data_IF_761437875759
#
_entry.id   IF_761437875759
#
_cell.length_a   1.000
_cell.length_b   1.000
_cell.length_c   1.000
_cell.angle_alpha   90.00
_cell.angle_beta   90.00
_cell.angle_gamma   90.00
#
_symmetry.space_group_name_H-M   'P 1'
#
loop_
_entity.id
_entity.type
_entity.pdbx_description
1 polymer ?
#
# COMPACT_ATOMS: atom_id res chain seq x y z
N UNK A 1 14.34 91.00 22.80
CA UNK A 1 14.17 90.52 21.41
C UNK A 1 14.26 88.94 21.74
N UNK A 2 12.86 88.47 21.16
CA UNK A 2 12.94 86.64 21.44
C UNK A 2 14.31 85.97 21.83
N UNK A 3 13.96 85.09 22.37
CA UNK A 3 13.13 83.90 23.28
C UNK A 3 12.78 82.89 22.05
N UNK A 4 13.42 81.54 22.80
CA UNK A 4 12.91 80.21 22.76
C UNK A 4 12.96 79.36 21.11
N UNK A 5 13.16 78.04 21.10
CA UNK A 5 13.40 76.57 22.17
C UNK A 5 13.97 75.81 21.67
N UNK A 6 15.01 74.99 22.05
CA UNK A 6 14.68 73.37 22.06
C UNK A 6 14.83 72.60 21.69
N UNK A 7 15.11 71.00 20.96
CA UNK A 7 15.47 70.35 21.80
C UNK A 7 16.22 69.24 20.76
N UNK A 8 17.31 68.52 21.38
CA UNK A 8 17.33 66.93 21.09
C UNK A 8 18.54 66.37 20.47
N UNK A 9 19.44 65.99 21.09
CA UNK A 9 20.52 64.99 20.92
C UNK A 9 20.13 64.12 20.25
N UNK A 10 21.42 63.35 18.83
CA UNK A 10 21.51 62.12 18.53
C UNK A 10 22.96 61.70 18.21
N UNK A 11 23.33 60.83 19.31
CA UNK A 11 24.81 60.65 18.97
C UNK A 11 24.77 59.08 17.99
N UNK A 12 25.75 59.14 16.99
CA UNK A 12 25.77 58.33 15.96
C UNK A 12 26.74 56.98 17.05
N UNK A 13 25.61 55.89 16.85
CA UNK A 13 26.51 54.85 16.97
C UNK A 13 26.21 53.99 15.57
N UNK A 14 28.03 53.73 15.27
CA UNK A 14 27.82 52.59 14.24
C UNK A 14 27.70 51.20 15.00
N UNK A 15 26.54 50.65 14.87
CA UNK A 15 26.37 48.84 15.01
C UNK A 15 27.40 48.11 13.93
N UNK A 16 27.59 47.56 13.66
CA UNK A 16 27.71 46.68 12.74
C UNK A 16 27.00 45.17 12.84
N UNK A 17 25.82 45.34 11.94
CA UNK A 17 24.86 44.02 11.88
C UNK A 17 25.89 43.12 10.93
N UNK A 18 25.69 41.77 11.84
CA UNK A 18 26.31 40.63 10.75
C UNK A 18 24.84 40.12 9.69
N UNK A 19 24.73 40.55 8.80
CA UNK A 19 23.44 39.96 7.99
C UNK A 19 23.36 38.44 8.20
N UNK A 20 22.39 38.02 8.81
CA UNK A 20 22.19 36.48 8.28
C UNK A 20 21.19 36.64 6.94
N UNK A 21 21.59 36.02 6.04
CA UNK A 21 20.60 35.63 4.74
C UNK A 21 19.65 34.78 5.73
N UNK A 22 18.64 35.03 5.94
CA UNK A 22 17.71 34.53 5.85
C UNK A 22 17.20 33.58 4.24
N UNK A 23 17.52 32.60 4.29
CA UNK A 23 17.25 31.72 2.61
C UNK A 23 15.83 31.56 3.26
N UNK A 24 14.69 32.49 2.60
CA UNK A 24 13.58 31.67 2.33
C UNK A 24 13.33 30.59 1.63
N UNK A 25 13.07 29.23 1.96
CA UNK A 25 12.73 28.14 1.60
C UNK A 25 11.25 28.85 1.61
N UNK A 26 10.38 28.89 0.32
CA UNK A 26 9.42 29.02 0.30
C UNK A 26 8.56 27.63 0.42
N UNK A 27 7.81 27.91 2.07
CA UNK A 27 7.41 26.26 1.95
C UNK A 27 6.01 26.65 1.68
N UNK A 28 6.06 25.48 0.45
CA UNK A 28 4.80 25.32 -0.17
C UNK A 28 4.41 24.03 0.18
N UNK A 29 3.84 24.16 1.36
CA UNK A 29 2.66 23.40 2.22
C UNK A 29 1.35 22.83 1.39
N UNK A 30 1.33 21.73 0.19
CA UNK A 30 0.30 21.43 -0.11
C UNK A 30 -0.40 20.29 0.98
N UNK A 31 -1.26 20.79 1.62
CA UNK A 31 -1.87 19.72 2.89
C UNK A 31 -2.51 18.74 1.89
N UNK A 32 -1.83 17.85 1.53
CA UNK A 32 -1.78 16.16 1.19
C UNK A 32 -2.97 15.39 2.35
N UNK A 33 -3.88 15.33 2.12
CA UNK A 33 -4.84 14.92 3.01
C UNK A 33 -5.03 13.13 2.35
N UNK A 34 -4.77 12.26 3.04
CA UNK A 34 -4.33 10.55 3.35
C UNK A 34 -6.06 10.21 3.08
N UNK A 35 -6.57 9.67 2.35
CA UNK A 35 -8.09 9.12 2.72
C UNK A 35 -8.26 7.67 2.31
N UNK A 36 -9.22 7.22 2.87
CA UNK A 36 -9.48 5.73 2.24
C UNK A 36 -9.47 6.00 0.85
N UNK A 37 -9.21 5.09 0.37
CA UNK A 37 -9.13 4.34 -1.09
C UNK A 37 -10.43 5.14 -1.62
N UNK A 38 -9.91 5.81 -3.19
CA UNK A 38 -11.24 6.63 -3.95
C UNK A 38 -11.46 5.93 -5.07
N UNK A 39 -12.72 6.45 -4.90
CA UNK A 39 -13.64 6.47 -6.81
C UNK A 39 -12.75 7.62 -7.58
N UNK A 40 -12.58 7.64 -8.49
CA UNK A 40 -12.43 9.22 -9.08
C UNK A 40 -12.77 9.15 -10.35
N UNK A 41 -13.97 9.78 -10.51
CA UNK A 41 -15.09 9.87 -11.39
C UNK A 41 -15.93 8.44 -11.16
N UNK A 42 -16.69 8.20 -12.16
CA UNK A 42 -17.64 7.03 -12.20
C UNK A 42 -16.72 5.63 -12.01
N UNK A 43 -17.41 5.08 -11.68
CA UNK A 43 -16.61 3.69 -11.03
C UNK A 43 -16.66 2.59 -12.68
N UNK A 44 -15.51 2.12 -12.70
CA UNK A 44 -14.92 1.39 -14.10
C UNK A 44 -14.34 0.46 -13.39
N UNK A 45 -14.81 0.33 -12.47
CA UNK A 45 -14.09 -1.57 -11.96
C UNK A 45 -14.74 -2.47 -12.55
N UNK A 46 -14.26 -3.55 -12.60
CA UNK A 46 -14.73 -4.77 -13.29
C UNK A 46 -14.82 -6.22 -11.95
N UNK A 47 -16.06 -7.07 -12.40
CA UNK A 47 -15.59 -8.11 -11.65
C UNK A 47 -14.75 -9.24 -12.42
N UNK A 48 -13.84 -9.64 -11.57
CA UNK A 48 -12.88 -10.94 -11.57
C UNK A 48 -13.46 -12.42 -11.59
N UNK A 49 -13.05 -13.53 -11.75
CA UNK A 49 -13.48 -14.43 -11.67
C UNK A 49 -12.32 -14.67 -10.51
N UNK A 50 -12.65 -15.52 -9.13
CA UNK A 50 -11.64 -15.80 -8.37
C UNK A 50 -11.35 -16.99 -8.38
N UNK A 51 -11.73 -17.64 -9.39
CA UNK A 51 -10.84 -19.07 -9.71
C UNK A 51 -10.27 -19.26 -11.11
N UNK A 52 -9.81 -17.78 -11.27
CA UNK A 52 -8.91 -17.70 -12.59
C UNK A 52 -7.19 -17.71 -12.12
N UNK A 53 -6.46 -18.08 -12.74
CA UNK A 53 -4.90 -17.80 -12.19
C UNK A 53 -4.41 -16.63 -11.35
N UNK A 54 -4.46 -15.30 -11.40
CA UNK A 54 -4.58 -14.20 -11.00
C UNK A 54 -4.87 -14.15 -9.80
N UNK A 55 -7.05 -14.44 -10.15
CA UNK A 55 -7.79 -14.60 -9.15
C UNK A 55 -7.17 -15.34 -7.83
N UNK A 56 -7.06 -16.58 -8.08
CA UNK A 56 -6.89 -17.43 -6.85
C UNK A 56 -5.57 -17.20 -6.02
N UNK A 57 -4.59 -16.63 -6.69
CA UNK A 57 -3.32 -15.73 -6.14
C UNK A 57 -3.64 -14.72 -4.79
N UNK A 58 -5.33 -13.77 -4.79
CA UNK A 58 -5.47 -12.99 -4.56
C UNK A 58 -7.14 -13.10 -3.53
N UNK A 59 -6.50 -12.68 -2.29
CA UNK A 59 -7.36 -13.25 -1.25
C UNK A 59 -8.05 -12.15 -0.35
N UNK A 60 -9.42 -12.44 -0.12
CA UNK A 60 -10.07 -11.32 0.76
C UNK A 60 -9.32 -11.58 2.67
N UNK A 61 -8.99 -10.52 3.00
CA UNK A 61 -8.13 -10.47 4.58
C UNK A 61 -9.78 -10.19 5.38
N UNK A 62 -9.98 -10.88 6.01
CA UNK A 62 -10.66 -10.61 7.23
C UNK A 62 -9.73 -10.25 9.21
N UNK A 63 -9.42 -9.20 8.98
CA UNK A 63 -9.05 -8.82 10.18
C UNK A 63 -9.89 -9.08 11.33
N UNK A 64 -9.13 -9.08 12.87
CA UNK A 64 -9.81 -9.72 14.21
C UNK A 64 -10.37 -8.30 14.15
N UNK A 65 -10.64 -7.12 14.27
CA UNK A 65 -11.66 -6.92 14.60
C UNK A 65 -13.20 -6.19 13.41
N UNK A 66 -12.72 -7.10 12.69
CA UNK A 66 -13.94 -7.42 11.72
C UNK A 66 -13.63 -6.49 10.34
N UNK A 67 -13.02 -5.68 10.07
CA UNK A 67 -12.79 -4.97 9.08
C UNK A 67 -11.79 -5.80 8.23
N UNK A 68 -11.70 -5.31 6.89
CA UNK A 68 -11.27 -6.44 5.81
C UNK A 68 -10.26 -5.39 5.44
N UNK A 69 -9.50 -6.43 3.97
CA UNK A 69 -8.21 -6.28 3.67
C UNK A 69 -7.90 -7.52 2.35
N UNK A 70 -6.58 -6.83 1.25
CA UNK A 70 -6.65 -7.61 0.68
C UNK A 70 -5.38 -8.06 0.79
N UNK A 71 -4.86 -9.10 0.32
CA UNK A 71 -3.57 -9.90 0.13
C UNK A 71 -3.13 -10.76 -1.24
N UNK A 72 -1.73 -10.97 -1.23
CA UNK A 72 -1.65 -12.13 -2.50
C UNK A 72 -0.20 -12.54 -2.37
N UNK A 73 -0.53 -14.01 -3.08
CA UNK A 73 0.47 -15.06 -2.85
C UNK A 73 1.79 -14.72 -3.47
N UNK A 74 2.75 -14.83 -2.61
CA UNK A 74 3.99 -14.71 -3.33
C UNK A 74 4.77 -15.70 -3.59
N UNK A 75 4.92 -17.01 -2.14
CA UNK A 75 5.67 -17.95 -2.19
C UNK A 75 4.63 -18.92 -1.37
N UNK A 76 5.61 -20.27 -1.34
CA UNK A 76 4.78 -21.49 -0.81
C UNK A 76 3.56 -20.94 0.25
N UNK A 77 3.73 -20.75 1.04
CA UNK A 77 3.14 -20.15 2.28
C UNK A 77 2.96 -18.24 2.60
N UNK A 78 3.64 -18.05 1.69
CA UNK A 78 3.93 -16.10 1.84
C UNK A 78 2.77 -15.30 1.52
N UNK A 79 2.31 -14.22 1.82
CA UNK A 79 1.24 -13.39 1.79
C UNK A 79 1.58 -12.25 1.77
N UNK A 80 1.81 -11.37 0.61
CA UNK A 80 1.79 -10.17 0.91
C UNK A 80 0.46 -8.84 1.34
N UNK A 81 0.63 -7.88 2.31
CA UNK A 81 -0.53 -7.16 2.77
C UNK A 81 0.53 -5.84 2.56
N UNK A 82 -0.52 -4.95 3.22
CA UNK A 82 0.07 -3.76 3.87
C UNK A 82 0.28 -3.82 5.46
N UNK A 83 1.48 -3.28 5.95
CA UNK A 83 1.29 -3.24 7.44
C UNK A 83 0.38 -2.78 8.18
N UNK A 84 -0.81 -1.54 7.47
CA UNK A 84 -2.46 -1.07 8.24
C UNK A 84 -3.41 -2.17 8.10
N UNK A 85 -3.14 -3.15 7.47
CA UNK A 85 -4.02 -4.39 7.52
C UNK A 85 -3.57 -5.25 8.61
N UNK A 86 -1.81 -5.60 8.50
CA UNK A 86 -1.91 -6.56 9.60
C UNK A 86 -1.69 -6.02 11.24
N UNK A 87 -1.47 -4.78 11.45
CA UNK A 87 -1.14 -3.89 12.60
C UNK A 87 -1.43 -4.62 14.12
N UNK A 88 -2.79 -5.41 13.94
CA UNK A 88 -3.65 -5.74 14.97
C UNK A 88 -2.59 -6.81 15.43
N UNK A 89 -1.89 -7.54 14.90
CA UNK A 89 -0.83 -8.61 15.27
C UNK A 89 0.31 -8.00 16.14
N UNK A 90 0.87 -6.90 16.06
CA UNK A 90 1.70 -5.88 16.98
C UNK A 90 1.09 -5.83 18.44
N UNK A 91 -0.19 -5.76 18.61
CA UNK A 91 -0.94 -5.67 19.80
C UNK A 91 -0.90 -7.10 20.64
N UNK A 92 -1.38 -7.62 19.85
CA UNK A 92 -1.64 -9.14 20.36
C UNK A 92 -1.81 -10.12 19.55
N UNK A 93 0.02 -10.74 19.35
CA UNK A 93 -0.24 -11.84 17.72
C UNK A 93 -1.12 -13.07 18.43
N UNK A 94 -1.38 -13.61 19.42
CA UNK A 94 -2.29 -15.12 19.52
C UNK A 94 -3.70 -14.84 19.15
N UNK A 95 -4.30 -14.12 20.16
CA UNK A 95 -5.36 -13.50 19.96
C UNK A 95 -6.20 -12.95 18.37
N UNK A 96 -4.85 -12.41 17.84
CA UNK A 96 -5.35 -11.81 16.77
C UNK A 96 -5.24 -12.72 15.56
N UNK A 97 -3.99 -13.87 15.73
CA UNK A 97 -4.07 -15.10 14.97
C UNK A 97 -5.57 -16.42 14.72
N UNK A 98 -6.30 -16.11 15.86
CA UNK A 98 -7.36 -16.76 15.99
C UNK A 98 -8.34 -16.37 15.16
N UNK A 99 -8.72 -15.04 14.84
CA UNK A 99 -9.48 -14.39 14.35
C UNK A 99 -9.38 -13.58 13.18
N UNK A 100 -7.74 -13.49 13.02
CA UNK A 100 -7.37 -12.98 11.26
C UNK A 100 -7.57 -13.96 10.44
N UNK A 101 -7.45 -14.14 9.12
CA UNK A 101 -8.18 -15.02 8.06
C UNK A 101 -7.60 -14.16 6.88
N UNK A 102 -6.82 -14.97 6.25
CA UNK A 102 -6.06 -14.99 4.83
C UNK A 102 -7.70 -16.25 4.12
N UNK A 103 -8.16 -15.49 2.90
CA UNK A 103 -9.39 -16.10 2.28
C UNK A 103 -9.10 -15.76 0.53
N UNK A 104 -8.11 -16.84 0.18
CA UNK A 104 -7.89 -16.56 -1.57
C UNK A 104 -9.03 -17.00 -1.87
N UNK A 105 -9.64 -16.86 -3.44
CA UNK A 105 -10.54 -17.70 -3.91
C UNK A 105 -12.12 -17.19 -3.79
N UNK A 106 -11.95 -15.82 -2.82
CA UNK A 106 -13.55 -15.42 -1.80
C UNK A 106 -14.23 -15.23 -3.30
N UNK A 107 -15.32 -15.15 -3.24
CA UNK A 107 -16.88 -14.78 -4.08
C UNK A 107 -18.00 -14.66 -2.91
N UNK A 108 -17.73 -13.34 -2.90
CA UNK A 108 -19.30 -13.32 -1.72
C UNK A 108 -19.15 -13.86 -0.36
N UNK A 109 -20.10 -14.93 -0.47
CA UNK A 109 -20.43 -15.62 0.69
C UNK A 109 -19.64 -16.67 -0.08
N UNK A 110 -19.18 -17.42 -1.23
CA UNK A 110 -17.80 -18.62 -1.14
C UNK A 110 -16.84 -18.32 -1.00
N UNK A 111 -16.33 -19.21 0.66
CA UNK A 111 -14.74 -18.75 0.89
C UNK A 111 -14.63 -20.23 0.56
N UNK A 112 -14.03 -20.78 -0.30
CA UNK A 112 -13.28 -22.18 -0.44
C UNK A 112 -12.56 -22.55 0.78
N UNK A 113 -11.34 -21.64 0.77
CA UNK A 113 -10.41 -21.79 1.32
C UNK A 113 -10.48 -20.73 2.68
N UNK A 114 -9.84 -21.16 3.76
CA UNK A 114 -9.00 -20.65 5.13
C UNK A 114 -8.01 -20.70 5.57
N UNK A 115 -6.47 -19.58 5.36
CA UNK A 115 -5.66 -19.76 6.12
C UNK A 115 -5.49 -18.96 7.65
N UNK A 116 -4.77 -19.39 8.25
CA UNK A 116 -4.26 -18.98 8.97
C UNK A 116 -3.30 -18.18 9.34
N UNK A 117 -2.47 -16.95 9.92
CA UNK A 117 -1.21 -16.81 9.79
C UNK A 117 -0.60 -16.91 11.23
N UNK A 118 0.18 -17.37 10.57
CA UNK A 118 1.17 -17.98 11.78
C UNK A 118 2.74 -16.84 12.21
N UNK A 119 2.85 -16.19 11.48
CA UNK A 119 4.28 -15.01 11.44
C UNK A 119 3.72 -13.88 10.69
N UNK A 120 4.19 -13.08 11.52
CA UNK A 120 4.09 -11.74 10.33
C UNK A 120 5.53 -11.11 10.35
N UNK A 121 6.17 -10.10 9.08
CA UNK A 121 7.48 -9.37 9.07
C UNK A 121 6.36 -8.43 8.05
N UNK A 122 7.35 -7.38 9.00
CA UNK A 122 6.86 -5.83 8.75
C UNK A 122 8.21 -5.33 7.95
N UNK A 123 7.59 -4.59 6.85
CA UNK A 123 8.74 -3.86 6.62
C UNK A 123 9.24 -2.43 7.57
N UNK A 124 10.92 -2.28 7.23
CA UNK A 124 10.70 -1.31 8.57
C UNK A 124 10.47 0.08 7.72
N UNK A 125 10.13 0.07 6.64
CA UNK A 125 10.10 1.58 5.87
C UNK A 125 9.20 1.89 5.16
N UNK A 126 8.01 0.92 4.70
CA UNK A 126 7.03 1.09 3.93
C UNK A 126 5.79 0.00 4.40
N UNK A 127 4.93 0.48 3.89
CA UNK A 127 3.73 0.23 4.58
C UNK A 127 3.18 -1.47 3.65
N UNK A 128 3.79 -2.32 4.57
CA UNK A 128 3.93 -3.77 3.77
C UNK A 128 4.35 -4.43 4.52
N UNK A 129 3.61 -5.67 4.92
CA UNK A 129 3.62 -6.76 5.51
C UNK A 129 3.84 -8.14 5.03
N UNK A 130 4.77 -9.29 5.41
CA UNK A 130 4.30 -10.59 4.80
C UNK A 130 3.74 -11.01 5.56
N UNK A 131 3.17 -12.13 5.89
CA UNK A 131 2.24 -13.17 6.61
C UNK A 131 2.68 -14.31 5.85
N UNK A 132 3.08 -15.08 6.84
CA UNK A 132 3.37 -16.43 6.71
C UNK A 132 2.44 -17.46 7.18
N UNK A 133 1.51 -18.19 6.26
CA UNK A 133 0.88 -19.00 7.12
C UNK A 133 0.48 -20.61 7.36
N UNK A 134 -0.28 -20.98 8.25
CA UNK A 134 -0.18 -22.74 8.47
C UNK A 134 -1.46 -23.12 6.75
N UNK A 135 -1.25 -24.74 6.92
CA UNK A 135 -2.00 -25.20 5.83
C UNK A 135 -3.85 -24.01 5.91
N UNK A 136 -4.50 -24.54 5.47
CA UNK A 136 -5.56 -24.82 5.32
C UNK A 136 -6.37 -25.05 6.26
N UNK A 137 -7.44 -24.60 7.48
CA UNK A 137 -8.32 -25.01 8.72
C UNK A 137 -9.20 -26.36 8.11
N UNK A 138 -9.88 -26.26 7.68
CA UNK A 138 -10.81 -27.67 7.00
C UNK A 138 -10.24 -28.65 6.56
N UNK A 139 -9.12 -28.72 5.49
CA UNK A 139 -8.43 -29.90 4.81
C UNK A 139 -7.48 -29.97 4.82
N UNK A 140 -6.31 -29.00 5.46
CA UNK A 140 -5.35 -29.16 5.74
C UNK A 140 -4.04 -29.23 4.94
N UNK A 141 -4.49 -28.73 3.02
CA UNK A 141 -3.95 -28.17 2.42
C UNK A 141 -3.08 -27.06 2.65
N UNK A 142 -1.91 -27.14 1.47
CA UNK A 142 -1.07 -26.07 2.03
C UNK A 142 -1.32 -25.14 1.23
N UNK A 143 -0.71 -23.91 1.18
CA UNK A 143 -1.72 -22.41 0.21
C UNK A 143 -1.15 -22.79 -1.28
N UNK A 144 0.46 -23.16 -1.29
CA UNK A 144 0.87 -23.19 -2.83
C UNK A 144 -0.18 -24.33 -3.79
N UNK A 145 -0.78 -25.45 -3.25
CA UNK A 145 -1.54 -26.34 -3.69
C UNK A 145 -2.92 -25.73 -4.31
N UNK A 146 -3.34 -24.84 -3.52
CA UNK A 146 -4.75 -24.22 -4.07
C UNK A 146 -4.49 -22.70 -4.97
N UNK A 147 -3.44 -21.88 -4.01
CA UNK A 147 -3.39 -20.37 -4.67
C UNK A 147 -1.99 -20.08 -5.29
N UNK A 148 -1.43 -20.27 -6.65
CA UNK A 148 -0.02 -20.22 -7.66
C UNK A 148 0.05 -18.77 -6.83
N UNK A 149 1.62 -18.67 -6.74
CA UNK A 149 2.60 -17.48 -6.13
C UNK A 149 2.51 -16.19 -7.59
N UNK A 150 2.27 -15.10 -7.21
CA UNK A 150 2.59 -14.41 -8.07
C UNK A 150 3.63 -13.77 -8.41
N UNK A 151 4.25 -13.48 -9.58
CA UNK A 151 5.75 -12.89 -9.81
C UNK A 151 5.56 -11.54 -9.89
N UNK A 152 7.07 -11.60 -8.72
CA UNK A 152 7.23 -9.75 -8.57
C UNK A 152 8.56 -9.43 -9.21
N UNK A 153 8.44 -8.26 -9.62
CA UNK A 153 9.67 -7.62 -10.41
C UNK A 153 9.93 -5.99 -9.43
N UNK A 154 10.94 -5.72 -9.47
CA UNK A 154 10.88 -4.20 -9.77
C UNK A 154 10.13 -3.41 -10.62
N UNK A 155 9.51 -2.09 -9.97
CA UNK A 155 8.84 -1.26 -11.14
C UNK A 155 9.68 -0.84 -12.28
N UNK A 156 9.24 -0.81 -13.14
CA UNK A 156 10.51 0.53 -14.33
C UNK A 156 9.84 0.56 -14.88
N UNK A 157 10.32 1.54 -15.87
CA UNK A 157 9.50 2.52 -16.98
C UNK A 157 9.02 2.33 -18.17
N UNK A 158 8.86 0.66 -18.44
CA UNK A 158 8.17 -0.32 -19.51
C UNK A 158 6.59 -0.48 -18.54
N UNK A 159 6.50 -0.46 -17.32
CA UNK A 159 5.13 -1.07 -16.45
C UNK A 159 4.22 0.12 -16.78
N UNK A 160 3.87 0.45 -17.81
CA UNK A 160 2.98 1.87 -18.44
C UNK A 160 1.55 1.57 -18.59
N UNK A 161 1.01 0.21 -17.39
CA UNK A 161 -0.25 0.18 -17.64
C UNK A 161 -0.26 -0.56 -16.08
N UNK A 162 -1.42 -0.25 -15.23
CA UNK A 162 -1.02 -0.65 -14.35
C UNK A 162 -2.55 -1.48 -13.64
N UNK A 163 -3.17 -2.33 -13.06
CA UNK A 163 -3.74 -3.26 -12.54
C UNK A 163 -4.56 -3.17 -11.33
N UNK A 164 -5.23 -2.78 -10.75
CA UNK A 164 -5.16 -3.27 -9.42
C UNK A 164 -6.34 -3.70 -9.08
N UNK A 165 -6.08 -5.09 -8.30
CA UNK A 165 -6.94 -6.24 -8.50
C UNK A 165 -6.78 -6.83 -6.74
N UNK A 166 -8.45 -6.40 -6.50
CA UNK A 166 -8.53 -6.80 -4.96
C UNK A 166 -10.37 -7.16 -3.94
N UNK A 167 -10.27 -6.85 -3.16
CA UNK A 167 -11.38 -7.07 -2.47
C UNK A 167 -12.33 -5.56 -1.79
N UNK A 168 -12.80 -4.94 -2.57
CA UNK A 168 -13.30 -3.30 -1.58
C UNK A 168 -14.48 -3.68 -1.27
N UNK A 169 -14.67 -3.36 -0.19
CA UNK A 169 -15.94 -3.29 0.84
C UNK A 169 -17.04 -2.96 0.40
N UNK A 170 -17.32 -2.28 -0.51
CA UNK A 170 -18.43 -1.97 -1.14
C UNK A 170 -18.94 -3.54 -1.95
N UNK A 171 -18.40 -4.23 -2.20
CA UNK A 171 -18.39 -5.23 -3.10
C UNK A 171 -18.75 -6.70 -2.48
N UNK A 172 -19.00 -6.58 -1.08
CA UNK A 172 -19.75 -7.69 -0.39
C UNK A 172 -18.52 -9.12 -0.55
N UNK A 173 -17.37 -9.09 -0.63
CA UNK A 173 -16.14 -10.11 -0.71
C UNK A 173 -16.69 -10.67 -2.34
N UNK A 174 -16.12 -10.15 -2.72
CA UNK A 174 -16.08 -10.27 -4.45
C UNK A 174 -15.23 -10.00 -5.10
N UNK A 175 -14.02 -10.07 -5.60
CA UNK A 175 -13.23 -9.80 -6.19
C UNK A 175 -12.80 -8.71 -7.26
N UNK A 176 -12.40 -7.89 -7.78
CA UNK A 176 -12.65 -6.72 -8.89
C UNK A 176 -11.27 -6.14 -8.60
N UNK A 177 -11.34 -5.99 -10.20
CA UNK A 177 -10.26 -5.22 -10.66
C UNK A 177 -10.20 -4.02 -11.76
N UNK A 178 -9.51 -3.23 -11.33
CA UNK A 178 -9.26 -1.55 -12.56
C UNK A 178 -7.92 -1.30 -12.73
N UNK A 179 -8.04 -1.55 -14.80
CA UNK A 179 -6.79 -1.19 -15.36
C UNK A 179 -7.30 0.04 -16.30
N UNK A 180 -5.71 0.36 -16.19
CA UNK A 180 -5.71 1.90 -16.49
C UNK A 180 -4.26 1.93 -16.95
N UNK A 181 -3.59 2.87 -18.50
CA UNK A 181 -3.00 3.03 -18.07
C UNK A 181 -1.69 4.34 -17.23
N UNK A 182 -0.90 4.04 -17.29
CA UNK A 182 -0.52 4.96 -16.06
C UNK A 182 -0.10 6.37 -16.57
N UNK A 183 -1.22 6.84 -16.33
CA UNK A 183 -1.15 8.00 -16.42
C UNK A 183 -0.82 8.93 -14.71
N UNK A 184 0.19 9.42 -14.71
CA UNK A 184 0.10 10.29 -14.04
C UNK A 184 1.71 11.04 -13.03
N UNK A 185 2.47 12.01 -13.22
CA UNK A 185 2.93 12.85 -12.41
C UNK A 185 4.56 12.78 -11.56
N UNK A 186 4.78 10.97 -11.27
CA UNK A 186 5.91 10.43 -10.56
C UNK A 186 6.43 9.17 -11.47
N UNK A 187 6.47 9.52 -12.70
CA UNK A 187 7.28 8.32 -12.92
C UNK A 187 8.50 8.17 -13.62
N UNK A 188 8.73 9.35 -13.47
CA UNK A 188 10.25 10.17 -14.26
C UNK A 188 11.24 9.82 -12.70
N UNK A 189 10.34 9.65 -11.54
CA UNK A 189 10.98 9.67 -9.80
C UNK A 189 11.10 8.60 -9.78
N UNK A 190 12.15 7.63 -10.71
CA UNK A 190 12.17 6.03 -10.18
C UNK A 190 12.57 5.59 -8.90
N UNK A 191 13.28 7.08 -7.72
CA UNK A 191 13.38 6.85 -6.33
C UNK A 191 12.62 6.86 -5.58
N UNK A 192 11.21 7.52 -5.95
CA UNK A 192 9.90 7.33 -5.16
C UNK A 192 9.55 6.01 -4.42
N UNK A 193 9.41 5.91 -3.25
CA UNK A 193 8.84 4.74 -2.65
C UNK A 193 7.65 4.69 -3.03
N UNK A 194 6.71 5.31 -3.72
CA UNK A 194 4.99 5.40 -4.12
C UNK A 194 4.87 5.21 -5.64
N UNK A 195 3.63 4.10 -5.95
CA UNK A 195 3.41 4.40 -7.03
C UNK A 195 1.88 5.49 -6.90
N UNK A 196 1.72 6.27 -7.66
CA UNK A 196 0.73 7.61 -7.30
C UNK A 196 -0.30 7.14 -9.00
N UNK A 197 -1.53 6.59 -8.90
CA UNK A 197 -2.47 6.47 -9.85
C UNK A 197 -4.07 6.08 -10.01
N UNK A 198 -4.50 6.62 -11.44
CA UNK A 198 -5.93 7.09 -11.35
C UNK A 198 -7.25 5.61 -11.05
N UNK A 199 -6.55 4.82 -10.99
CA UNK A 199 -7.56 3.21 -10.72
C UNK A 199 -8.35 3.48 -9.39
N UNK A 200 -9.63 3.27 -9.58
CA UNK A 200 -10.57 3.37 -8.57
C UNK A 200 -10.33 1.88 -7.44
N UNK A 201 -10.33 2.91 -6.64
CA UNK A 201 -10.03 1.73 -5.13
C UNK A 201 -11.24 1.94 -3.93
N UNK A 202 -11.55 0.96 -3.11
CA UNK A 202 -12.47 1.59 -2.04
C UNK A 202 -12.04 0.90 -1.07
N UNK A 203 -12.07 1.23 0.18
CA UNK A 203 -11.41 0.80 1.63
C UNK A 203 -11.86 -0.87 1.46
N UNK A 204 -11.19 -1.59 1.96
CA UNK A 204 -10.99 -3.28 1.96
C UNK A 204 -9.65 -3.57 0.28
N UNK A 205 -9.11 -2.84 -0.28
CA UNK A 205 -8.42 -2.68 -1.38
C UNK A 205 -6.84 -2.74 -0.85
N UNK A 206 -6.78 -2.16 0.37
CA UNK A 206 -5.67 -2.08 1.23
C UNK A 206 -4.69 -3.58 1.15
N UNK A 207 -3.77 -3.68 0.34
CA UNK A 207 -3.15 -4.96 0.31
C UNK A 207 -2.93 -5.25 -0.91
N UNK A 208 -3.80 -5.03 -1.71
CA UNK A 208 -3.81 -5.77 -3.12
C UNK A 208 -2.09 -5.16 -4.22
N UNK A 209 -2.58 -6.10 -4.77
CA UNK A 209 -1.66 -6.10 -6.15
C UNK A 209 -1.53 -4.92 -6.35
N UNK A 210 -0.23 -4.18 -7.17
CA UNK A 210 -0.36 -3.66 -8.55
C UNK A 210 0.19 -3.98 -9.94
N UNK A 211 -0.45 -4.27 -10.35
CA UNK A 211 -0.05 -5.71 -11.55
C UNK A 211 0.29 -5.25 -12.82
N UNK A 212 1.25 -4.83 -13.62
CA UNK A 212 1.84 -4.82 -15.04
C UNK A 212 0.76 -5.80 -15.80
N UNK A 213 1.03 -5.19 -16.87
CA UNK A 213 0.37 -6.45 -18.54
C UNK A 213 0.99 -7.28 -18.25
N UNK A 214 2.27 -7.77 -17.97
CA UNK A 214 2.78 -9.41 -17.81
C UNK A 214 1.47 -10.13 -16.62
N UNK A 215 1.15 -9.25 -15.94
CA UNK A 215 0.25 -9.87 -14.51
C UNK A 215 1.48 -10.00 -13.09
N UNK A 216 2.41 -9.41 -13.57
CA UNK A 216 3.76 -9.31 -12.46
C UNK A 216 3.58 -8.24 -11.47
N UNK A 217 3.56 -8.40 -10.42
CA UNK A 217 3.47 -7.29 -9.10
C UNK A 217 4.62 -6.23 -8.92
N UNK A 218 4.11 -5.12 -8.92
CA UNK A 218 5.27 -3.70 -9.26
C UNK A 218 5.28 -2.77 -8.01
N UNK A 219 3.58 -3.01 -7.55
CA UNK A 219 3.57 -2.35 -6.26
C UNK A 219 2.56 -3.41 -5.20
N UNK A 220 2.78 -2.72 -4.09
CA UNK A 220 1.27 -2.89 -3.27
C UNK A 220 -0.09 -1.18 -2.80
N UNK A 221 -1.08 -1.61 -3.32
CA UNK A 221 -2.06 -0.54 -3.00
C UNK A 221 -2.34 -0.17 -1.13
N UNK A 222 -1.77 0.56 -1.38
CA UNK A 222 -2.14 1.44 0.32
C UNK A 222 -3.09 1.91 0.53
N UNK A 223 -3.61 3.38 -0.28
CA UNK A 223 -5.13 4.27 0.04
C UNK A 223 -4.78 5.05 -0.94
N UNK A 224 -5.79 6.31 -0.53
CA UNK A 224 -6.14 6.83 -1.49
C UNK A 224 -5.40 8.03 -1.10
N UNK A 225 -5.19 9.39 -1.91
CA UNK A 225 -4.90 10.81 -1.09
C UNK A 225 -5.56 11.44 -2.28
N UNK A 226 -5.25 12.61 -1.63
CA UNK A 226 -6.27 14.14 -2.28
C UNK A 226 -5.13 15.43 -2.11
N UNK A 227 -4.72 16.20 -3.44
CA UNK A 227 -3.80 16.91 -2.96
C UNK A 227 -4.87 18.19 -3.28
N UNK A 228 -5.91 17.95 -3.80
CA UNK A 228 -7.49 19.17 -3.77
C UNK A 228 -8.70 18.30 -3.80
N UNK A 229 -9.51 19.09 -3.78
CA UNK A 229 -11.17 18.60 -3.66
C UNK A 229 -10.92 18.13 -4.90
N UNK A 230 -10.51 18.61 -5.85
CA UNK A 230 -10.82 18.10 -7.53
C UNK A 230 -9.53 17.02 -7.90
N UNK A 231 -8.44 16.60 -7.34
CA UNK A 231 -7.49 15.36 -7.68
C UNK A 231 -7.71 14.77 -6.66
N UNK A 232 -8.37 13.68 -7.07
CA UNK A 232 -8.20 12.19 -6.24
C UNK A 232 -7.39 11.52 -6.67
N UNK A 233 -6.48 10.77 -6.19
CA UNK A 233 -5.24 10.02 -6.34
C UNK A 233 -5.15 8.76 -5.88
N UNK A 234 -5.13 7.45 -6.19
CA UNK A 234 -4.55 6.33 -5.22
C UNK A 234 -3.15 6.10 -5.27
N UNK A 235 -3.13 5.74 -4.23
CA UNK A 235 -1.33 5.45 -3.72
C UNK A 235 -0.96 3.96 -3.48
N UNK A 236 0.05 3.38 -4.13
CA UNK A 236 0.76 1.74 -2.99
C UNK A 236 2.12 2.35 -3.49
N UNK A 237 2.65 1.37 -2.12
CA UNK A 237 4.14 1.57 -2.28
C UNK A 237 4.58 0.83 -3.79
N UNK A 238 5.77 1.16 -4.27
CA UNK A 238 6.60 1.12 -5.18
C UNK A 238 7.39 -0.55 -4.86
N UNK A 239 7.48 -1.21 -5.84
CA UNK A 239 8.25 -2.38 -5.60
C UNK A 239 10.43 -1.63 -6.28
N UNK A 240 10.26 -0.52 -5.39
CA UNK A 240 11.83 0.30 -6.07
C UNK A 240 12.56 -1.16 -5.00
N UNK A 241 13.39 -0.92 -5.02
CA UNK A 241 14.47 -1.83 -4.91
C UNK A 241 15.02 -2.21 -3.35
N UNK A 242 14.27 -1.63 -2.59
CA UNK A 242 14.50 -1.57 -1.06
C UNK A 242 13.34 -2.95 -0.40
N UNK A 243 11.89 -2.34 -1.13
CA UNK A 243 10.89 -3.02 -1.33
C UNK A 243 10.65 -4.62 -1.54
N UNK A 244 11.07 -4.39 -2.84
CA UNK A 244 11.45 -5.45 -3.40
C UNK A 244 12.24 -6.30 -2.75
N UNK A 245 13.67 -5.92 -2.31
CA UNK A 245 14.94 -7.13 -1.42
C UNK A 245 14.23 -7.46 -0.45
N UNK A 246 12.93 -6.70 0.19
CA UNK A 246 12.13 -7.10 1.61
C UNK A 246 11.20 -8.20 1.57
N UNK A 247 10.46 -8.30 0.55
CA UNK A 247 9.52 -9.22 0.07
C UNK A 247 10.31 -10.42 -0.18
N UNK A 248 11.35 -10.25 -1.39
CA UNK A 248 12.65 -11.24 -1.89
C UNK A 248 12.74 -12.07 -0.37
N UNK A 249 13.45 -11.39 0.33
CA UNK A 249 14.13 -11.77 1.59
C UNK A 249 13.11 -13.00 2.69
N UNK A 250 12.07 -12.31 2.69
CA UNK A 250 11.06 -12.59 3.16
C UNK A 250 10.77 -14.30 2.88
N UNK A 251 10.57 -14.33 1.31
CA UNK A 251 10.01 -15.43 0.75
C UNK A 251 11.29 -16.24 0.59
N UNK A 252 12.46 -16.27 0.14
CA UNK A 252 13.04 -16.97 0.13
C UNK A 252 13.24 -17.54 1.47
N UNK A 253 13.77 -16.98 2.61
CA UNK A 253 13.78 -17.37 4.68
C UNK A 253 12.65 -18.29 4.37
N UNK A 254 11.34 -17.87 4.01
CA UNK A 254 10.50 -19.19 4.43
C UNK A 254 9.89 -20.83 3.39
N UNK A 255 10.90 -19.80 2.10
CA UNK A 255 10.35 -21.14 1.35
C UNK A 255 11.66 -21.92 2.23
N UNK A 256 12.67 -21.86 2.20
CA UNK A 256 14.00 -22.58 2.60
C UNK A 256 13.28 -23.33 4.24
N UNK A 257 12.53 -22.74 4.96
CA UNK A 257 12.05 -23.86 6.03
C UNK A 257 11.48 -24.76 5.77
N UNK A 258 10.46 -24.77 4.52
CA UNK A 258 9.86 -25.67 3.87
C UNK A 258 10.33 -27.26 3.44
N UNK A 259 11.73 -26.82 3.01
CA UNK A 259 12.79 -27.81 2.55
C UNK A 259 13.60 -28.68 3.51
N UNK A 260 13.60 -28.00 4.51
CA UNK A 260 14.21 -29.04 5.88
C UNK A 260 13.13 -29.66 6.49
#
# INVERSE_FOLDING_TARGET
MSKQFVLGTLGMVVAFSVGVLDGQCQNVSADSVVKPASLIGDDNREKVDSMSDVGKSIGHIRKASGKVGTGFVVGNNTVVTNEHVANEFKDDFENTAKKFEFRPSRSGKSIPYVFKVTKVDYSPTADIAILAVGPEVKTGVSLSEVAPALSFKQFDAYDDHLTVTGYPGDKNGVLWTHSLPTLLTNFDDMESPFLVYNNDTVGGNSGSPILNDQNEVVGVHSHGTSTSKKRMTNMGQRLNTENYQFIKSVVDREDDLLTK
#
